data_IF_946517861383
#
_entry.id   IF_946517861383
#
_cell.length_a   1.000
_cell.length_b   1.000
_cell.length_c   1.000
_cell.angle_alpha   90.00
_cell.angle_beta   90.00
_cell.angle_gamma   90.00
#
_symmetry.space_group_name_H-M   'P 1'
#
loop_
_entity.id
_entity.type
_entity.pdbx_description
1 polymer ?
#
# COMPACT_ATOMS: atom_id res chain seq x y z
N UNK A 1 -10.47 -9.83 3.83
CA UNK A 1 -9.26 -8.78 3.13
C UNK A 1 -8.18 -8.49 4.24
N UNK A 2 -7.01 -8.24 4.04
CA UNK A 2 -6.07 -7.80 4.67
C UNK A 2 -6.38 -6.70 4.61
N UNK A 3 -5.15 -5.63 4.90
CA UNK A 3 -5.20 -4.39 4.76
C UNK A 3 -4.78 -3.51 3.74
N UNK A 4 -5.19 -2.49 3.27
CA UNK A 4 -5.27 -1.78 2.22
C UNK A 4 -3.44 -1.29 2.28
N UNK A 5 -2.62 -1.62 1.40
CA UNK A 5 -1.00 -0.99 1.08
C UNK A 5 -1.90 0.78 0.69
N UNK A 6 -0.84 2.14 1.23
CA UNK A 6 -1.03 2.99 0.95
C UNK A 6 0.39 4.33 0.71
N UNK A 7 -0.64 4.84 -0.31
CA UNK A 7 0.74 6.24 -0.19
C UNK A 7 0.84 6.85 1.22
N UNK A 8 1.77 7.88 1.75
CA UNK A 8 1.81 8.30 2.80
C UNK A 8 0.47 9.47 3.59
N UNK A 9 0.37 10.27 2.09
CA UNK A 9 -0.94 10.92 2.07
C UNK A 9 -2.32 10.99 2.47
N UNK A 10 -2.39 9.06 2.21
CA UNK A 10 -4.45 8.67 2.27
C UNK A 10 -4.56 7.77 3.30
N UNK A 11 -3.36 7.53 4.17
CA UNK A 11 -3.35 6.17 5.64
C UNK A 11 -4.66 6.56 6.28
N UNK A 12 -4.46 8.49 6.63
CA UNK A 12 -5.06 9.39 7.95
C UNK A 12 -6.70 9.23 7.24
N UNK A 13 -6.57 9.80 6.02
CA UNK A 13 -8.31 9.79 5.65
C UNK A 13 -9.00 8.26 5.20
N UNK A 14 -8.34 7.10 4.90
CA UNK A 14 -8.89 5.81 4.92
C UNK A 14 -9.30 5.37 6.46
N UNK A 15 -8.77 5.42 7.30
CA UNK A 15 -8.94 5.41 8.34
C UNK A 15 -10.43 6.40 9.01
N UNK A 16 -10.15 8.07 8.79
CA UNK A 16 -11.27 8.43 9.13
C UNK A 16 -12.62 7.93 8.27
N UNK A 17 -12.34 7.66 7.03
CA UNK A 17 -13.54 7.61 6.51
C UNK A 17 -14.57 6.34 6.49
N UNK A 18 -13.68 4.85 6.66
CA UNK A 18 -13.62 3.94 6.15
C UNK A 18 -13.76 2.66 7.53
N UNK A 19 -13.41 3.08 8.68
CA UNK A 19 -12.88 2.40 9.51
C UNK A 19 -14.10 1.91 10.22
N UNK A 20 -14.51 0.63 10.44
CA UNK A 20 -13.71 -0.56 11.25
C UNK A 20 -13.57 -1.32 9.74
N UNK A 21 -14.65 -0.85 8.99
CA UNK A 21 -14.88 -1.52 7.34
C UNK A 21 -13.52 -2.04 6.60
N UNK A 22 -12.68 -0.83 7.01
CA UNK A 22 -11.25 -1.38 5.62
C UNK A 22 -9.74 -0.90 6.70
N UNK A 23 -9.27 -1.59 6.69
CA UNK A 23 -7.72 -1.61 7.57
C UNK A 23 -6.83 -1.08 6.40
N UNK A 24 -5.89 -0.76 7.36
CA UNK A 24 -4.34 0.30 6.81
C UNK A 24 -3.78 -0.67 6.89
N UNK A 25 -1.94 -0.61 6.07
CA UNK A 25 -1.01 -1.70 6.70
C UNK A 25 -0.28 -0.48 7.63
N UNK A 26 -0.19 0.97 7.78
CA UNK A 26 0.19 1.39 8.28
C UNK A 26 -0.08 2.85 9.01
N UNK A 27 -0.06 3.48 10.15
CA UNK A 27 -0.32 5.26 9.91
C UNK A 27 0.94 6.02 10.84
N UNK A 28 1.01 7.43 10.50
CA UNK A 28 1.94 7.98 11.29
C UNK A 28 2.52 8.09 12.39
N UNK A 29 1.71 7.28 13.48
CA UNK A 29 2.31 6.82 14.45
C UNK A 29 3.34 6.35 14.73
N UNK A 30 4.65 7.20 14.45
CA UNK A 30 5.75 6.73 14.29
C UNK A 30 6.31 6.21 15.25
N UNK A 31 6.19 7.14 16.47
CA UNK A 31 6.09 6.51 18.13
C UNK A 31 5.80 5.05 18.78
N UNK A 32 4.96 4.44 17.83
CA UNK A 32 4.52 3.49 17.92
C UNK A 32 5.00 1.82 17.15
N UNK A 33 5.42 2.54 15.93
CA UNK A 33 6.06 1.33 15.13
C UNK A 33 7.50 1.31 15.11
N UNK A 34 8.01 2.07 15.10
CA UNK A 34 9.38 2.28 15.51
C UNK A 34 10.23 2.34 13.98
N UNK A 35 11.53 2.18 14.16
CA UNK A 35 12.07 2.92 12.54
C UNK A 35 11.91 1.97 11.89
N UNK A 36 12.04 0.19 11.77
CA UNK A 36 12.18 -0.56 10.88
C UNK A 36 10.95 -0.81 10.55
N UNK A 37 10.31 -0.23 10.82
CA UNK A 37 8.58 -0.58 9.95
C UNK A 37 8.38 0.74 9.20
N UNK A 38 9.19 1.65 9.30
CA UNK A 38 9.24 2.87 8.07
C UNK A 38 9.93 2.49 7.35
N UNK A 39 11.35 1.65 7.73
CA UNK A 39 11.93 1.58 6.65
C UNK A 39 11.20 0.42 5.89
N UNK A 40 11.15 -0.69 6.39
CA UNK A 40 10.12 -1.72 5.06
C UNK A 40 9.02 -0.95 5.01
N UNK A 41 8.26 -0.02 4.96
CA UNK A 41 7.19 0.66 4.56
C UNK A 41 7.98 1.71 3.10
N UNK A 42 9.30 2.28 3.56
CA UNK A 42 9.66 3.40 2.45
C UNK A 42 10.22 2.02 1.58
N UNK A 43 10.83 0.73 1.51
CA UNK A 43 11.27 0.28 0.55
C UNK A 43 10.12 -0.84 0.18
N UNK A 44 9.05 -0.88 0.51
CA UNK A 44 7.77 -1.75 -0.02
C UNK A 44 7.44 -0.54 -1.00
N UNK A 45 7.23 1.04 -0.70
CA UNK A 45 6.71 1.68 -1.53
C UNK A 45 7.60 1.83 -2.56
N UNK A 46 8.87 1.75 -2.75
CA UNK A 46 9.83 1.89 -3.51
C UNK A 46 9.77 0.66 -4.76
N UNK A 47 9.20 0.13 -4.34
CA UNK A 47 8.92 -1.45 -4.78
C UNK A 47 10.28 -2.61 -5.20
N UNK A 48 10.93 -2.06 -3.85
CA UNK A 48 12.30 -3.24 -3.53
C UNK A 48 11.57 -4.86 -3.35
N UNK A 49 12.44 -5.59 -3.23
CA UNK A 49 12.04 -7.03 -4.03
C UNK A 49 11.18 -7.73 -2.11
N UNK A 50 11.47 -6.76 -0.99
CA UNK A 50 10.96 -6.79 0.33
C UNK A 50 9.61 -7.01 -0.04
N UNK A 51 8.70 -6.07 -0.91
CA UNK A 51 7.49 -5.75 -0.75
C UNK A 51 6.28 -6.84 -1.28
N UNK A 52 7.03 -7.99 -1.36
CA UNK A 52 6.25 -9.62 -1.63
C UNK A 52 5.91 -10.04 -0.39
N UNK A 53 7.14 -9.80 0.39
CA UNK A 53 7.13 -10.46 1.93
C UNK A 53 6.24 -9.75 2.70
N UNK A 54 6.46 -8.59 2.70
CA UNK A 54 5.07 -7.76 3.32
C UNK A 54 3.80 -7.96 3.21
N UNK A 55 4.00 -7.99 1.49
CA UNK A 55 2.07 -8.19 1.22
C UNK A 55 1.40 -9.73 1.42
N UNK A 56 2.17 -10.61 1.47
CA UNK A 56 2.17 -12.00 2.16
C UNK A 56 2.05 -11.98 3.80
N UNK A 57 2.60 -11.50 4.34
CA UNK A 57 2.58 -11.33 5.39
C UNK A 57 2.00 -10.68 6.46
N UNK A 58 1.12 -9.78 5.38
CA UNK A 58 -0.15 -9.08 6.08
C UNK A 58 -1.40 -9.30 5.39
N UNK A 59 -1.03 -9.91 4.21
CA UNK A 59 -2.70 -10.62 3.42
C UNK A 59 -2.83 -9.24 3.21
N UNK A 60 -2.08 -8.61 2.08
CA UNK A 60 -2.06 -7.19 1.32
C UNK A 60 -2.69 -7.39 0.03
N UNK A 61 -4.06 -7.12 -0.21
CA UNK A 61 -4.41 -8.23 -1.88
C UNK A 61 -5.14 -6.45 -2.64
N UNK A 62 -4.66 -5.55 -1.71
CA UNK A 62 -4.64 -3.73 -2.80
C UNK A 62 -4.03 -2.88 -2.55
N UNK A 63 -4.03 -2.28 -3.18
CA UNK A 63 -2.28 -1.01 -3.04
C UNK A 63 -3.51 0.17 -3.79
N UNK A 64 -3.14 1.20 -2.76
CA UNK A 64 -3.75 2.98 -3.32
C UNK A 64 -2.78 3.29 -3.00
N UNK A 65 -1.91 3.79 -4.46
CA UNK A 65 -0.63 4.80 -4.82
C UNK A 65 -1.27 5.81 -4.75
N UNK A 66 -0.04 6.73 -4.72
CA UNK A 66 -0.52 8.13 -6.12
C UNK A 66 -0.23 7.56 -7.24
N UNK A 67 -0.81 8.34 -8.32
CA UNK A 67 -0.72 8.19 -9.96
C UNK A 67 0.50 8.80 -10.38
N UNK A 68 1.20 9.18 -9.59
CA UNK A 68 3.40 9.56 -9.88
C UNK A 68 3.45 8.61 -9.92
N UNK A 69 4.69 7.74 -10.85
CA UNK A 69 5.10 6.34 -10.74
C UNK A 69 5.82 6.29 -9.28
N UNK A 70 5.31 5.17 -8.75
CA UNK A 70 6.45 4.62 -7.78
C UNK A 70 6.54 3.43 -7.91
N UNK A 71 7.70 2.74 -7.90
CA UNK A 71 8.56 1.30 -7.63
C UNK A 71 7.74 0.55 -7.41
N UNK A 72 6.81 0.15 -6.42
CA UNK A 72 5.88 -0.30 -6.40
C UNK A 72 4.60 -0.25 -7.32
N UNK A 73 3.85 0.13 -8.15
CA UNK A 73 3.03 0.37 -8.76
C UNK A 73 3.99 -0.19 -10.14
N UNK A 74 5.50 -0.25 -10.57
CA UNK A 74 5.69 -1.01 -11.88
C UNK A 74 5.43 -2.30 -11.38
N UNK A 75 6.40 -3.18 -10.26
CA UNK A 75 6.54 -4.31 -9.97
C UNK A 75 4.98 -4.88 -9.68
N UNK A 76 4.43 -4.41 -8.97
CA UNK A 76 2.97 -4.66 -9.02
C UNK A 76 2.09 -5.16 -10.75
N UNK A 77 2.31 -4.15 -11.18
CA UNK A 77 1.65 -4.17 -12.42
C UNK A 77 2.68 -5.52 -13.22
N UNK A 78 4.06 -5.47 -13.26
CA UNK A 78 5.07 -6.25 -13.48
C UNK A 78 4.87 -7.83 -13.00
N UNK A 79 4.13 -8.22 -12.14
CA UNK A 79 3.88 -9.04 -11.21
C UNK A 79 2.58 -9.97 -11.45
N UNK A 80 1.60 -8.88 -12.32
CA UNK A 80 0.31 -9.63 -12.81
C UNK A 80 -1.04 -8.68 -12.05
N UNK A 81 -0.76 -7.75 -11.06
CA UNK A 81 -2.08 -7.36 -10.36
C UNK A 81 -2.67 -6.17 -11.68
N UNK A 82 -3.83 -6.38 -11.41
CA UNK A 82 -4.56 -5.29 -12.32
C UNK A 82 -5.06 -3.82 -11.44
N UNK A 83 -4.98 -2.87 -12.34
CA UNK A 83 -5.50 -1.79 -11.92
C UNK A 83 -6.83 -1.97 -12.19
N UNK A 84 -7.66 -1.20 -11.08
CA UNK A 84 -9.02 -0.99 -10.87
C UNK A 84 -9.76 0.25 -11.07
N UNK A 85 -8.86 1.03 -10.08
CA UNK A 85 -9.03 2.48 -10.81
C UNK A 85 -7.99 3.39 -11.17
N UNK A 86 -8.54 4.51 -11.92
CA UNK A 86 -7.24 5.22 -11.75
C UNK A 86 -7.92 7.04 -12.10
N UNK A 87 -7.03 8.16 -11.57
CA UNK A 87 -7.48 9.16 -11.54
C UNK A 87 -5.63 10.03 -11.70
N UNK A 88 -6.20 11.45 -11.81
CA UNK A 88 -4.70 12.37 -11.56
C UNK A 88 -4.03 12.41 -10.45
N UNK A 89 -4.51 11.72 -9.26
CA UNK A 89 -3.92 11.53 -8.26
C UNK A 89 -3.31 10.31 -7.96
N UNK A 90 -4.16 9.39 -7.72
CA UNK A 90 -4.65 8.20 -7.56
C UNK A 90 -4.23 6.99 -8.19
N UNK A 91 -3.92 5.78 -8.12
CA UNK A 91 -4.09 4.07 -8.58
C UNK A 91 -4.33 3.64 -7.68
N UNK A 92 -5.67 2.42 -7.83
CA UNK A 92 -5.87 1.03 -7.05
C UNK A 92 -5.02 0.26 -8.07
N UNK A 93 -4.60 -0.55 -7.58
CA UNK A 93 -4.27 -2.01 -8.02
C UNK A 93 -4.49 -3.10 -7.09
N UNK A 94 -4.99 -4.38 -7.43
CA UNK A 94 -5.31 -5.56 -6.47
C UNK A 94 -5.07 -6.87 -7.57
N UNK A 95 -4.47 -8.02 -6.07
CA UNK A 95 -4.44 -9.27 -6.70
C UNK A 95 -5.21 -9.48 -7.78
N UNK A 96 -5.07 -10.48 -8.83
CA UNK A 96 -6.10 -10.69 -9.98
C UNK A 96 -6.05 -12.27 -9.08
N UNK A 97 -7.16 -12.38 -8.68
CA UNK A 97 -7.75 -13.76 -7.83
C UNK A 97 -7.79 -15.47 -8.66
#
# INVERSE_FOLDING_TARGET
>A
DGPVFHGDAVGGYLIWAEWPGRLVYTDDRAELYGAERFEQFADTRAGLPLWREVFERYGITQALLSADQSGLQEVLAASGWAERYRDDEYVLLSETG
#
